data_IF_809755517781
#
_entry.id   IF_809755517781
#
_cell.length_a   1.000
_cell.length_b   1.000
_cell.length_c   1.000
_cell.angle_alpha   90.00
_cell.angle_beta   90.00
_cell.angle_gamma   90.00
#
_symmetry.space_group_name_H-M   'P 1'
#
loop_
_entity.id
_entity.type
_entity.pdbx_description
1 polymer ?
#
# COMPACT_ATOMS: atom_id res chain seq x y z
N UNK A 1 -2.04 2.91 33.47
CA UNK A 1 -3.11 3.91 33.97
C UNK A 1 -2.40 5.14 34.53
N UNK A 2 -3.15 6.28 34.35
CA UNK A 2 -2.59 7.29 34.59
C UNK A 2 -3.45 8.71 35.24
N UNK A 3 -3.29 8.81 36.54
CA UNK A 3 -4.01 9.92 36.98
C UNK A 3 -3.33 10.98 36.87
N UNK A 4 -4.19 12.44 36.15
CA UNK A 4 -3.69 13.31 36.39
C UNK A 4 -4.25 14.88 36.94
N UNK A 5 -3.71 14.90 38.05
CA UNK A 5 -4.61 15.84 39.18
C UNK A 5 -3.70 16.81 39.84
N UNK A 6 -4.00 17.63 40.49
CA UNK A 6 -3.59 18.85 41.33
C UNK A 6 -3.50 17.97 42.59
N UNK A 7 -4.97 17.69 42.72
CA UNK A 7 -5.23 16.97 44.24
C UNK A 7 -4.44 15.50 44.54
N UNK A 8 -3.53 15.63 45.65
CA UNK A 8 -3.36 13.84 46.15
C UNK A 8 -4.08 13.17 46.67
N UNK A 9 -4.91 13.49 46.99
CA UNK A 9 -6.29 13.25 47.82
C UNK A 9 -7.58 12.19 46.52
N UNK A 10 -7.15 13.11 45.21
CA UNK A 10 -7.95 12.16 44.15
C UNK A 10 -7.02 10.55 44.12
N UNK A 11 -5.77 10.88 43.81
CA UNK A 11 -4.80 9.70 44.19
C UNK A 11 -4.87 8.65 44.73
N UNK A 12 -5.08 9.08 46.04
CA UNK A 12 -5.75 8.36 47.44
C UNK A 12 -6.75 7.45 47.37
N UNK A 13 -8.05 8.27 47.02
CA UNK A 13 -9.34 7.67 46.68
C UNK A 13 -9.50 6.34 45.46
N UNK A 14 -8.43 7.07 44.45
CA UNK A 14 -8.65 6.58 43.09
C UNK A 14 -7.98 5.02 43.58
N UNK A 15 -6.64 4.84 44.22
CA UNK A 15 -6.28 3.51 44.29
C UNK A 15 -7.22 2.90 45.18
N UNK A 16 -7.81 3.13 46.18
CA UNK A 16 -8.79 2.45 47.11
C UNK A 16 -10.05 1.80 46.34
N UNK A 17 -10.34 2.33 45.31
CA UNK A 17 -11.60 1.97 44.25
C UNK A 17 -11.24 1.00 43.34
N UNK A 18 -9.62 0.74 43.36
CA UNK A 18 -8.80 -0.25 42.25
C UNK A 18 -8.41 -1.59 42.77
N UNK A 19 -8.70 -2.53 41.97
CA UNK A 19 -7.96 -4.00 42.33
C UNK A 19 -6.83 -3.56 42.72
N UNK A 20 -5.96 -4.47 43.42
CA UNK A 20 -4.54 -4.06 43.88
C UNK A 20 -3.70 -4.26 42.80
N UNK A 21 -3.41 -5.22 42.13
CA UNK A 21 -3.32 -5.20 40.53
C UNK A 21 -3.03 -3.82 39.50
N UNK A 22 -4.13 -3.20 39.88
CA UNK A 22 -4.56 -2.09 38.95
C UNK A 22 -3.97 -0.42 40.11
N UNK A 23 -4.34 -0.50 40.76
CA UNK A 23 -3.76 0.37 41.86
C UNK A 23 -2.26 0.51 42.03
N UNK A 24 -1.58 -0.55 41.75
CA UNK A 24 0.01 -0.35 41.75
C UNK A 24 0.35 -0.34 40.50
N UNK A 25 -0.27 -0.31 39.44
CA UNK A 25 0.07 0.45 38.18
C UNK A 25 -0.60 1.83 37.72
N UNK A 26 -1.16 2.53 38.61
CA UNK A 26 -1.74 3.27 39.20
C UNK A 26 -0.55 4.79 39.12
N UNK A 27 -0.30 5.56 38.16
CA UNK A 27 0.84 6.26 38.13
C UNK A 27 0.14 7.81 38.17
N UNK A 28 0.15 8.53 39.03
CA UNK A 28 -0.34 9.88 39.72
C UNK A 28 1.04 10.93 38.90
N UNK A 29 0.41 12.17 38.13
CA UNK A 29 1.47 13.16 37.46
C UNK A 29 0.22 14.39 38.05
N UNK A 30 0.85 15.66 37.80
CA UNK A 30 0.52 16.89 38.13
C UNK A 30 0.48 17.72 36.56
N UNK A 31 1.33 17.05 35.78
CA UNK A 31 1.65 18.00 34.26
C UNK A 31 1.26 16.56 33.59
N UNK A 32 0.58 16.55 31.81
CA UNK A 32 0.00 16.00 30.80
C UNK A 32 1.09 15.80 30.47
N UNK A 33 2.02 16.10 30.09
CA UNK A 33 2.81 15.88 29.34
C UNK A 33 3.90 15.03 29.89
N UNK A 34 4.04 14.61 31.01
CA UNK A 34 5.03 13.45 31.81
C UNK A 34 4.14 12.39 32.32
N UNK A 35 2.88 12.64 32.59
CA UNK A 35 1.78 11.19 32.35
C UNK A 35 1.65 10.85 31.46
N UNK A 36 1.68 11.28 30.11
CA UNK A 36 1.75 10.57 28.97
C UNK A 36 2.59 10.50 28.50
N UNK A 37 3.83 10.31 29.25
CA UNK A 37 5.36 10.07 28.44
C UNK A 37 5.86 8.48 29.32
N UNK A 38 5.09 8.76 30.58
CA UNK A 38 5.65 7.48 31.55
C UNK A 38 5.36 6.00 31.49
N UNK A 39 4.59 5.80 30.05
CA UNK A 39 3.80 4.28 29.72
C UNK A 39 4.80 3.70 28.90
N UNK A 40 6.10 3.95 28.45
CA UNK A 40 6.76 3.00 27.50
C UNK A 40 6.13 3.26 26.11
N UNK A 41 6.85 2.88 25.02
CA UNK A 41 6.32 2.79 23.48
C UNK A 41 4.96 3.00 23.13
N UNK A 42 4.12 2.79 23.89
CA UNK A 42 2.77 2.60 23.27
C UNK A 42 1.73 3.26 24.39
N UNK A 43 2.46 4.46 25.38
CA UNK A 43 1.50 5.58 26.12
C UNK A 43 0.52 4.98 26.93
N UNK A 44 -0.25 5.86 27.69
CA UNK A 44 -1.29 4.89 28.44
C UNK A 44 -2.52 4.71 27.66
N UNK A 45 -2.75 3.33 28.89
CA UNK A 45 -4.21 2.54 27.45
C UNK A 45 -5.16 3.71 28.62
N UNK A 46 -5.28 4.26 29.50
CA UNK A 46 -6.24 5.26 30.28
C UNK A 46 -5.55 6.09 31.05
N UNK A 47 -6.72 7.23 31.03
CA UNK A 47 -5.86 8.60 31.74
C UNK A 47 -7.30 9.13 31.88
N UNK A 48 -6.83 8.76 33.63
CA UNK A 48 -8.07 9.90 34.37
C UNK A 48 -7.54 11.49 34.58
N UNK A 49 -8.85 12.32 34.08
CA UNK A 49 -8.23 13.35 34.95
C UNK A 49 -9.31 14.28 36.06
N UNK A 50 -8.57 14.26 37.07
CA UNK A 50 -9.03 14.62 38.53
C UNK A 50 -8.90 16.51 38.20
N UNK A 51 -8.14 17.58 39.50
CA UNK A 51 -8.07 18.65 39.43
C UNK A 51 -7.53 19.04 37.98
N UNK A 52 -7.47 19.88 37.76
CA UNK A 52 -6.82 20.73 36.79
C UNK A 52 -5.95 22.05 37.31
N UNK A 53 -4.84 22.22 36.94
CA UNK A 53 -3.90 23.00 37.45
C UNK A 53 -4.61 24.76 37.25
N UNK A 54 -4.11 25.61 38.33
CA UNK A 54 -4.61 27.03 38.08
C UNK A 54 -4.56 27.71 36.64
N UNK A 55 -5.61 28.32 36.25
CA UNK A 55 -5.63 29.12 35.53
C UNK A 55 -5.76 28.13 33.70
N UNK A 56 -6.10 27.25 34.04
CA UNK A 56 -7.07 25.77 32.57
C UNK A 56 -8.46 25.63 32.86
N UNK A 57 -8.35 25.54 32.21
CA UNK A 57 -9.65 24.80 31.70
C UNK A 57 -9.95 23.36 31.51
N UNK A 58 -10.81 22.37 31.85
CA UNK A 58 -10.88 21.11 31.92
C UNK A 58 -10.59 20.82 30.57
N UNK A 59 -11.33 21.51 29.72
CA UNK A 59 -11.12 21.41 28.04
C UNK A 59 -9.40 21.49 27.28
N UNK A 60 -8.85 22.42 28.12
CA UNK A 60 -7.41 22.68 27.46
C UNK A 60 -6.60 20.98 28.18
N UNK A 61 -6.93 20.47 28.71
CA UNK A 61 -6.48 19.61 29.78
C UNK A 61 -6.49 18.37 28.71
N UNK A 62 -7.91 18.13 28.37
CA UNK A 62 -8.12 17.05 27.60
C UNK A 62 -7.69 17.39 26.28
N UNK A 63 -7.63 18.36 25.60
CA UNK A 63 -7.32 18.68 23.98
C UNK A 63 -5.97 18.36 24.27
N UNK A 64 -5.17 18.68 25.70
CA UNK A 64 -3.50 18.63 25.82
C UNK A 64 -3.42 16.52 25.78
N UNK A 65 -4.19 16.25 26.29
CA UNK A 65 -3.79 14.88 26.48
C UNK A 65 -4.24 14.38 25.31
N UNK A 66 -5.03 14.59 24.19
CA UNK A 66 -5.94 13.91 23.23
C UNK A 66 -4.40 14.10 22.39
N UNK A 67 -3.89 15.07 22.10
CA UNK A 67 -2.18 15.66 21.29
C UNK A 67 -1.21 14.04 22.28
N UNK A 68 -1.41 14.43 23.36
CA UNK A 68 -0.20 13.48 23.28
C UNK A 68 -0.18 11.52 24.26
N UNK A 69 -1.71 11.17 23.76
CA UNK A 69 -2.28 10.12 24.04
C UNK A 69 -3.18 9.95 23.36
N UNK A 70 -3.47 10.25 21.79
CA UNK A 70 -4.99 9.91 20.93
C UNK A 70 -5.87 9.03 21.26
N UNK A 71 -5.09 8.00 21.52
CA UNK A 71 -5.61 6.42 21.31
C UNK A 71 -5.78 6.02 23.11
N UNK A 72 -5.85 7.12 24.42
CA UNK A 72 -5.91 6.33 25.86
C UNK A 72 -7.05 6.54 25.26
N UNK A 73 -8.15 6.21 26.47
CA UNK A 73 -9.68 5.90 27.39
C UNK A 73 -8.85 6.81 28.02
N UNK A 74 -9.93 8.28 28.13
CA UNK A 74 -10.48 9.55 28.96
C UNK A 74 -11.52 9.30 29.71
N UNK A 75 -11.20 9.32 30.75
CA UNK A 75 -12.20 9.81 31.68
C UNK A 75 -11.98 10.90 32.98
N UNK A 76 -13.23 11.83 32.82
CA UNK A 76 -13.09 13.09 33.88
C UNK A 76 -13.93 12.48 35.03
N UNK A 77 -12.88 12.92 36.56
CA UNK A 77 -13.45 12.41 37.87
C UNK A 77 -14.07 13.87 38.46
N UNK A 78 -15.79 13.03 37.68
CA UNK A 78 -16.50 14.02 39.24
C UNK A 78 -16.87 14.38 40.07
N UNK A 79 -17.45 15.46 40.46
CA UNK A 79 -16.95 15.53 41.87
C UNK A 79 -15.97 17.34 41.72
N UNK A 80 -15.02 17.36 41.07
CA UNK A 80 -14.31 18.13 40.71
C UNK A 80 -14.51 19.55 39.75
N UNK A 81 -15.81 19.19 39.00
CA UNK A 81 -15.42 20.28 37.75
C UNK A 81 -17.13 20.82 38.17
N UNK A 82 -17.90 21.61 37.38
CA UNK A 82 -19.09 21.72 37.53
C UNK A 82 -19.39 21.34 36.09
N UNK A 83 -20.87 21.20 36.10
CA UNK A 83 -21.56 19.99 34.71
C UNK A 83 -21.51 21.27 33.77
N UNK A 84 -21.22 22.27 33.72
CA UNK A 84 -21.18 23.23 32.01
C UNK A 84 -19.47 22.64 31.44
N UNK A 85 -18.62 22.79 32.23
CA UNK A 85 -17.19 21.97 32.07
C UNK A 85 -17.12 20.96 31.44
N UNK A 86 -17.90 19.78 31.98
CA UNK A 86 -18.63 18.11 31.49
C UNK A 86 -18.92 18.53 30.33
N UNK A 87 -19.87 19.19 30.08
CA UNK A 87 -20.35 18.78 28.67
C UNK A 87 -19.87 19.91 27.70
N UNK A 88 -18.54 20.58 28.00
CA UNK A 88 -17.98 21.16 27.21
C UNK A 88 -16.30 20.25 26.44
N UNK A 89 -16.47 19.29 27.00
CA UNK A 89 -15.51 18.03 26.90
C UNK A 89 -16.59 16.65 26.38
N UNK A 90 -17.61 16.90 26.71
CA UNK A 90 -18.07 15.55 26.34
C UNK A 90 -17.90 14.48 24.96
N UNK A 91 -18.07 15.17 23.75
CA UNK A 91 -17.31 14.65 22.83
C UNK A 91 -16.24 13.85 22.39
N UNK A 92 -15.18 14.51 23.51
CA UNK A 92 -13.50 14.29 23.62
C UNK A 92 -13.24 13.48 24.65
N UNK A 93 -14.65 12.48 25.64
CA UNK A 93 -13.80 11.69 26.98
C UNK A 93 -15.11 10.76 26.33
N UNK A 94 -14.57 9.32 26.95
CA UNK A 94 -15.23 8.27 26.71
C UNK A 94 -16.19 8.16 27.90
N UNK A 95 -16.13 9.06 29.23
CA UNK A 95 -17.13 8.70 30.12
C UNK A 95 -16.78 9.77 31.41
N UNK A 96 -17.10 9.54 32.59
CA UNK A 96 -16.72 10.14 33.75
C UNK A 96 -17.45 8.91 35.11
N UNK A 97 -16.63 9.12 36.67
CA UNK A 97 -16.59 8.53 36.94
C UNK A 97 -16.17 9.44 38.67
N UNK A 98 -17.42 9.61 39.73
CA UNK A 98 -17.80 10.30 40.72
C UNK A 98 -16.67 9.39 41.57
N UNK A 99 -15.09 9.60 41.74
CA UNK A 99 -14.12 8.55 42.98
C UNK A 99 -14.73 8.75 44.40
N UNK A 100 -15.51 9.57 44.49
CA UNK A 100 -15.88 9.71 45.85
C UNK A 100 -17.16 9.27 46.22
N UNK A 101 -17.67 8.90 45.57
CA UNK A 101 -19.59 8.08 45.88
C UNK A 101 -19.47 7.19 45.33
N UNK A 102 -18.44 6.72 44.01
CA UNK A 102 -19.09 5.33 43.64
C UNK A 102 -18.35 4.14 44.12
N UNK A 103 -19.02 3.37 44.37
CA UNK A 103 -18.32 1.99 44.96
C UNK A 103 -17.38 1.19 44.19
N UNK A 104 -16.18 0.44 44.74
CA UNK A 104 -15.10 -0.02 43.87
C UNK A 104 -15.75 -0.90 42.67
N UNK A 105 -16.71 -1.44 42.38
CA UNK A 105 -17.35 -2.47 41.47
C UNK A 105 -17.96 -1.33 40.56
N UNK A 106 -18.60 -0.48 40.55
CA UNK A 106 -18.89 0.57 39.85
C UNK A 106 -17.93 1.77 38.99
N UNK A 107 -16.93 2.25 39.91
CA UNK A 107 -15.86 2.90 39.17
C UNK A 107 -15.30 2.05 38.43
N UNK A 108 -14.62 0.71 38.68
CA UNK A 108 -13.78 0.07 37.50
C UNK A 108 -14.65 -0.54 36.56
N UNK A 109 -16.20 -0.58 36.52
CA UNK A 109 -17.15 -0.52 35.14
C UNK A 109 -17.11 0.22 34.48
N UNK A 110 -17.32 1.72 35.20
CA UNK A 110 -16.77 3.05 34.06
C UNK A 110 -15.48 2.77 33.69
N UNK A 111 -14.57 2.97 33.81
CA UNK A 111 -13.23 2.38 33.31
C UNK A 111 -13.35 1.27 32.26
N UNK A 112 -13.29 0.22 32.52
CA UNK A 112 -13.54 -0.86 31.33
C UNK A 112 -14.34 -0.19 30.30
N UNK A 113 -16.00 -0.06 30.59
CA UNK A 113 -16.65 1.15 29.55
C UNK A 113 -16.16 1.95 28.84
N UNK A 114 -15.04 2.81 29.59
CA UNK A 114 -14.58 3.95 28.54
C UNK A 114 -13.25 3.17 27.82
N UNK A 115 -12.47 1.97 28.56
CA UNK A 115 -11.39 1.29 27.53
C UNK A 115 -12.21 0.55 26.26
N UNK A 116 -13.87 -0.50 26.39
CA UNK A 116 -14.02 -0.07 25.00
C UNK A 116 -14.64 0.89 24.56
N UNK A 117 -15.30 1.43 24.70
CA UNK A 117 -15.79 2.91 24.06
C UNK A 117 -14.25 3.51 23.24
N UNK A 118 -13.15 3.33 23.80
CA UNK A 118 -12.00 3.85 23.25
C UNK A 118 -11.02 2.65 21.85
N UNK A 119 -11.15 1.83 22.19
CA UNK A 119 -11.11 0.16 20.96
C UNK A 119 -12.29 0.58 20.30
N UNK A 120 -13.52 0.57 20.73
CA UNK A 120 -14.40 0.65 19.22
C UNK A 120 -14.34 1.75 18.63
N UNK A 121 -14.07 3.13 19.05
CA UNK A 121 -13.43 4.16 18.08
C UNK A 121 -12.58 4.11 17.19
N UNK A 122 -11.75 3.39 17.92
CA UNK A 122 -10.31 3.19 17.11
C UNK A 122 -10.54 2.08 15.81
N UNK A 123 -11.40 1.25 15.90
CA UNK A 123 -11.79 -0.12 15.14
C UNK A 123 -12.31 0.76 14.23
N UNK A 124 -13.10 1.57 14.38
CA UNK A 124 -14.42 2.28 13.73
C UNK A 124 -13.51 3.15 12.64
N UNK A 125 -12.73 4.29 13.16
CA UNK A 125 -12.06 4.95 12.68
C UNK A 125 -10.86 4.60 11.51
N UNK A 126 -10.67 3.54 12.08
CA UNK A 126 -9.41 2.52 11.46
C UNK A 126 -10.64 2.37 10.05
N UNK A 127 -11.64 1.50 10.20
CA UNK A 127 -12.08 0.89 9.12
C UNK A 127 -12.70 2.15 8.05
N UNK A 128 -13.23 2.74 8.35
CA UNK A 128 -13.47 4.14 7.46
C UNK A 128 -12.10 4.54 6.92
N UNK A 129 -11.20 4.76 7.47
CA UNK A 129 -9.56 4.98 6.67
C UNK A 129 -9.00 4.32 5.78
N UNK A 130 -9.54 2.73 6.47
CA UNK A 130 -8.70 1.71 5.33
C UNK A 130 -10.10 1.79 4.48
N UNK A 131 -11.08 1.96 4.19
CA UNK A 131 -11.87 1.98 2.95
C UNK A 131 -12.02 3.22 2.32
N UNK A 132 -11.93 4.32 2.78
CA UNK A 132 -11.18 5.56 1.96
C UNK A 132 -9.99 5.70 1.34
N UNK A 133 -9.30 4.97 2.05
CA UNK A 133 -7.71 4.24 1.17
C UNK A 133 -7.96 3.10 0.02
N UNK A 134 -8.95 2.26 0.38
CA UNK A 134 -9.16 1.50 -0.48
C UNK A 134 -9.87 2.02 -1.74
N UNK A 135 -10.74 2.89 -2.22
CA UNK A 135 -11.31 3.34 -1.96
C UNK A 135 -10.78 4.78 -3.43
N UNK A 136 -9.74 5.38 -2.57
CA UNK A 136 -8.80 5.69 -3.34
C UNK A 136 -7.82 4.99 -4.41
N UNK A 137 -7.28 4.04 -3.83
CA UNK A 137 -6.24 2.76 -4.52
C UNK A 137 -7.01 1.99 -5.65
N UNK A 138 -8.23 1.95 -5.78
CA UNK A 138 -9.02 1.48 -6.65
C UNK A 138 -9.26 2.50 -7.60
N UNK A 139 -9.80 3.69 -7.49
CA UNK A 139 -9.23 4.94 -8.66
C UNK A 139 -8.09 4.99 -9.24
N UNK A 140 -7.11 4.87 -8.75
CA UNK A 140 -5.82 4.53 -8.88
C UNK A 140 -5.42 3.56 -10.11
N UNK A 141 -5.96 2.46 -9.55
CA UNK A 141 -5.36 1.32 -10.32
C UNK A 141 -5.83 1.04 -11.54
N UNK A 142 -5.28 0.47 -13.07
CA UNK A 142 -5.58 0.96 -14.41
C UNK A 142 -6.32 -0.20 -14.83
N UNK A 143 -7.74 0.45 -15.51
CA UNK A 143 -8.48 -0.70 -16.36
C UNK A 143 -7.30 -1.30 -17.15
N UNK A 144 -7.32 -2.61 -17.28
CA UNK A 144 -6.19 -2.95 -18.13
C UNK A 144 -7.34 -4.34 -19.04
N UNK A 145 -8.29 -4.02 -19.11
CA UNK A 145 -9.25 -4.60 -20.32
C UNK A 145 -9.34 -3.95 -21.40
N UNK A 146 -8.98 -4.48 -22.69
CA UNK A 146 -8.85 -4.02 -23.31
C UNK A 146 -9.96 -4.60 -24.08
N UNK A 147 -11.09 -4.14 -23.81
CA UNK A 147 -12.28 -4.85 -24.61
C UNK A 147 -12.06 -4.14 -26.39
N UNK A 148 -11.60 -5.22 -26.71
CA UNK A 148 -11.50 -4.34 -28.37
C UNK A 148 -11.36 -5.66 -28.92
N UNK A 149 -12.31 -5.83 -30.09
CA UNK A 149 -11.68 -6.94 -31.33
C UNK A 149 -10.14 -6.98 -31.66
N UNK A 150 -9.67 -7.85 -31.01
CA UNK A 150 -8.24 -8.65 -31.61
C UNK A 150 -7.39 -9.03 -30.68
N UNK A 151 -8.01 -8.46 -29.13
CA UNK A 151 -6.71 -8.51 -28.21
C UNK A 151 -7.16 -9.38 -26.92
N UNK A 152 -6.47 -10.46 -26.13
CA UNK A 152 -7.04 -11.18 -25.43
C UNK A 152 -5.84 -10.52 -24.28
N UNK A 153 -6.36 -10.24 -22.82
CA UNK A 153 -5.76 -9.78 -21.92
C UNK A 153 -5.84 -10.43 -20.59
N UNK A 154 -5.23 -10.20 -20.46
CA UNK A 154 -5.21 -11.21 -18.61
C UNK A 154 -4.28 -10.40 -17.56
N UNK A 155 -4.84 -10.33 -16.23
CA UNK A 155 -3.87 -9.75 -15.35
C UNK A 155 -3.58 -10.08 -14.15
N UNK A 156 -2.79 -9.99 -13.40
CA UNK A 156 -2.62 -10.88 -11.82
C UNK A 156 -1.59 -9.34 -11.15
N UNK A 157 -2.12 -8.37 -10.17
CA UNK A 157 -1.39 -7.49 -9.32
C UNK A 157 -1.68 -7.86 -7.91
N UNK A 158 -0.62 -8.22 -7.17
CA UNK A 158 -0.86 -8.38 -5.64
C UNK A 158 0.38 -7.83 -4.80
N UNK A 159 -0.15 -6.36 -4.22
CA UNK A 159 1.12 -5.73 -3.41
C UNK A 159 1.61 -7.02 -2.42
N UNK A 160 3.21 -6.56 -2.12
CA UNK A 160 3.86 -7.17 -1.41
C UNK A 160 3.70 -6.77 0.15
N UNK A 161 2.47 -6.61 0.43
CA UNK A 161 2.55 -5.83 1.86
C UNK A 161 1.07 -5.97 1.90
N UNK A 162 0.59 -6.76 3.66
CA UNK A 162 -0.27 -7.15 3.43
C UNK A 162 -2.06 -6.36 3.78
N UNK A 163 -1.25 -4.60 3.49
CA UNK A 163 -2.13 -3.35 4.01
C UNK A 163 -2.55 -2.35 3.08
N UNK A 164 -1.41 -2.89 2.08
CA UNK A 164 -1.56 -1.71 0.93
C UNK A 164 -2.26 -2.36 -0.81
N UNK A 165 -3.40 -1.50 -1.07
CA UNK A 165 -3.26 -1.96 -2.87
C UNK A 165 -2.31 -1.76 -3.96
N UNK A 166 -1.68 -0.76 -3.85
CA UNK A 166 -0.81 -0.20 -4.50
C UNK A 166 0.92 0.03 -3.79
N UNK A 167 1.62 -0.51 -5.19
CA UNK A 167 3.22 -0.38 -4.77
C UNK A 167 3.80 0.68 -5.66
N UNK A 168 5.26 0.15 -6.04
CA UNK A 168 5.98 0.51 -7.08
C UNK A 168 5.73 0.17 -8.49
N UNK A 169 5.35 -0.93 -8.63
CA UNK A 169 5.27 -1.59 -9.89
C UNK A 169 3.98 -0.58 -10.24
N UNK A 170 3.75 -0.61 -11.67
CA UNK A 170 2.53 -0.02 -12.25
C UNK A 170 3.15 -0.85 -13.62
N UNK A 171 1.34 -0.89 -14.21
CA UNK A 171 1.27 -0.84 -15.83
C UNK A 171 0.19 -0.72 -17.01
N UNK A 172 -0.01 -0.37 -17.77
CA UNK A 172 -1.35 0.37 -18.11
C UNK A 172 -1.02 -0.19 -19.98
N UNK A 173 -2.81 -0.12 -19.82
CA UNK A 173 -2.77 -1.03 -21.58
C UNK A 173 -3.61 0.19 -21.98
N UNK A 174 -3.11 0.64 -23.68
CA UNK A 174 -3.81 1.39 -24.55
C UNK A 174 -4.22 1.33 -25.31
N UNK A 175 -5.46 1.59 -26.79
CA UNK A 175 -5.57 1.04 -28.06
C UNK A 175 -5.25 2.32 -28.40
N UNK A 176 -4.38 2.10 -29.54
CA UNK A 176 -3.80 3.22 -30.36
C UNK A 176 -4.82 3.47 -31.13
N UNK A 177 -4.60 4.57 -32.29
CA UNK A 177 -5.75 5.26 -33.61
C UNK A 177 -5.70 4.39 -34.59
N UNK A 178 -4.17 3.43 -34.76
CA UNK A 178 -4.06 2.63 -35.64
C UNK A 178 -4.47 1.15 -35.33
N UNK A 179 -5.22 0.97 -34.22
CA UNK A 179 -5.81 -0.45 -34.02
C UNK A 179 -4.99 -1.22 -32.97
N UNK A 180 -3.18 -0.74 -32.90
CA UNK A 180 -2.56 -1.24 -32.11
C UNK A 180 -2.64 -1.12 -30.42
N UNK A 181 -2.11 -2.51 -29.81
CA UNK A 181 -2.40 -1.85 -28.10
C UNK A 181 -0.96 -1.84 -28.29
N UNK A 182 -0.80 -0.69 -27.16
CA UNK A 182 0.21 -0.34 -26.54
C UNK A 182 0.42 -0.61 -25.05
N UNK A 183 1.41 -1.26 -24.59
CA UNK A 183 1.51 -1.55 -23.02
C UNK A 183 2.83 -1.10 -22.74
N UNK A 184 2.45 -0.61 -20.81
CA UNK A 184 4.09 -0.33 -20.22
C UNK A 184 4.00 -1.28 -19.04
N UNK A 185 4.87 -1.55 -18.57
CA UNK A 185 4.98 -2.18 -17.33
C UNK A 185 6.10 -1.44 -16.85
N UNK A 186 6.19 -1.06 -15.48
CA UNK A 186 7.33 -1.06 -14.98
C UNK A 186 7.56 -0.86 -13.46
N UNK A 187 8.26 -0.67 -12.39
CA UNK A 187 8.87 -1.09 -11.49
C UNK A 187 9.79 0.51 -10.77
N UNK A 188 8.64 1.13 -9.47
CA UNK A 188 9.59 2.23 -9.00
C UNK A 188 10.66 1.92 -8.01
N UNK A 189 12.24 2.33 -8.07
CA UNK A 189 12.78 1.29 -6.90
C UNK A 189 12.55 2.00 -5.79
N UNK A 190 12.37 1.26 -4.59
CA UNK A 190 11.79 0.98 -3.31
C UNK A 190 10.59 0.96 -2.57
N UNK A 191 10.01 1.72 -2.17
CA UNK A 191 8.35 0.92 -1.28
C UNK A 191 7.45 1.35 -0.35
N UNK A 192 6.23 1.70 -0.40
CA UNK A 192 5.46 2.43 0.25
C UNK A 192 4.49 3.86 -0.71
N UNK A 193 4.31 4.75 0.43
CA UNK A 193 3.04 5.47 -0.70
C UNK A 193 3.90 6.64 -1.43
N UNK A 194 5.30 6.66 -1.00
CA UNK A 194 5.81 7.46 -2.34
C UNK A 194 6.49 6.65 -3.86
N UNK A 195 6.67 5.50 -3.54
CA UNK A 195 7.07 4.81 -4.61
C UNK A 195 5.69 4.56 -5.63
N UNK A 196 4.73 4.05 -5.10
CA UNK A 196 3.51 4.03 -5.01
C UNK A 196 2.68 5.17 -6.21
N UNK A 197 2.80 6.36 -5.35
CA UNK A 197 2.82 7.93 -6.10
C UNK A 197 3.38 8.17 -7.33
N UNK A 198 4.61 7.70 -7.34
CA UNK A 198 5.51 7.94 -8.66
C UNK A 198 4.81 7.04 -9.62
N UNK A 199 4.94 5.66 -9.04
CA UNK A 199 4.17 4.90 -10.42
C UNK A 199 2.76 5.02 -10.93
N UNK A 200 2.38 5.69 -10.01
CA UNK A 200 0.88 6.65 -10.59
C UNK A 200 1.14 7.55 -11.96
N UNK A 201 2.30 8.70 -11.08
CA UNK A 201 2.25 9.65 -12.23
C UNK A 201 3.07 9.24 -13.55
N UNK A 202 4.06 8.28 -13.30
CA UNK A 202 4.76 7.78 -15.03
C UNK A 202 3.82 6.75 -15.35
N UNK A 203 2.49 6.01 -14.83
CA UNK A 203 1.77 5.10 -15.49
C UNK A 203 0.39 6.41 -16.09
N UNK A 204 0.10 7.20 -15.50
CA UNK A 204 -0.39 7.89 -16.42
C UNK A 204 0.27 9.51 -17.61
N UNK A 205 1.40 9.56 -17.34
CA UNK A 205 2.29 10.20 -18.01
C UNK A 205 2.45 9.52 -19.20
N UNK A 206 3.01 8.15 -19.07
CA UNK A 206 2.64 7.14 -20.42
C UNK A 206 1.53 7.61 -21.18
N UNK A 207 0.36 6.71 -20.87
CA UNK A 207 -1.17 7.03 -20.87
C UNK A 207 -1.27 8.31 -21.93
N UNK A 208 -0.82 9.03 -21.46
CA UNK A 208 -1.07 10.61 -22.26
C UNK A 208 -0.39 10.67 -22.87
N UNK A 209 0.80 10.36 -23.22
CA UNK A 209 2.22 10.60 -24.72
C UNK A 209 1.68 9.46 -25.45
N UNK A 210 1.05 8.59 -24.84
CA UNK A 210 0.64 7.70 -26.14
C UNK A 210 -0.75 8.20 -26.94
N UNK A 211 -1.55 8.62 -25.89
CA UNK A 211 -2.79 9.41 -26.89
C UNK A 211 -2.40 10.84 -27.49
N UNK A 212 -1.21 11.60 -27.08
CA UNK A 212 -0.91 12.72 -27.86
C UNK A 212 0.26 11.56 -29.34
N UNK A 213 0.23 10.86 -29.61
CA UNK A 213 1.00 10.00 -30.58
C UNK A 213 2.48 10.05 -30.65
N UNK A 214 2.84 10.21 -29.34
CA UNK A 214 4.09 9.87 -29.22
C UNK A 214 4.91 8.57 -29.17
N UNK A 215 6.44 8.38 -29.78
CA UNK A 215 6.85 7.33 -30.10
C UNK A 215 7.28 6.67 -28.64
N UNK A 216 7.51 5.71 -29.10
CA UNK A 216 7.96 4.82 -27.63
C UNK A 216 9.64 5.19 -26.91
N UNK A 217 10.35 5.97 -28.00
CA UNK A 217 11.29 6.68 -27.03
C UNK A 217 11.24 7.71 -27.05
N UNK A 218 10.46 8.73 -26.87
CA UNK A 218 9.92 10.02 -26.23
C UNK A 218 8.92 9.40 -25.33
N UNK A 219 8.36 8.86 -24.96
CA UNK A 219 7.92 8.08 -23.93
C UNK A 219 8.76 8.01 -23.10
N UNK A 220 9.44 7.37 -22.94
CA UNK A 220 10.87 7.33 -21.97
C UNK A 220 11.09 8.35 -21.96
N UNK A 221 12.05 9.05 -22.69
CA UNK A 221 12.42 10.33 -22.53
C UNK A 221 11.31 11.11 -21.62
N UNK A 222 10.21 11.21 -21.87
CA UNK A 222 8.88 12.06 -21.09
C UNK A 222 9.05 11.26 -19.74
N UNK A 223 8.87 10.06 -19.53
CA UNK A 223 9.08 9.56 -18.05
C UNK A 223 10.11 9.79 -17.17
N UNK A 224 11.26 10.00 -17.37
CA UNK A 224 12.57 10.10 -17.05
C UNK A 224 12.59 11.31 -16.21
N UNK A 225 12.19 12.28 -17.21
CA UNK A 225 12.09 13.79 -17.19
C UNK A 225 10.80 13.71 -15.57
N UNK A 226 10.05 13.48 -15.46
CA UNK A 226 9.02 13.48 -14.95
C UNK A 226 9.41 13.01 -13.22
N UNK A 227 10.21 11.12 -13.58
CA UNK A 227 10.70 10.86 -12.32
C UNK A 227 11.95 11.80 -11.96
N UNK A 228 12.99 12.06 -12.63
CA UNK A 228 13.71 13.18 -12.12
C UNK A 228 13.45 14.31 -11.58
N UNK A 229 11.84 14.86 -11.91
CA UNK A 229 11.27 15.86 -11.12
C UNK A 229 10.61 15.82 -9.73
N UNK A 230 10.14 14.39 -9.97
CA UNK A 230 8.66 14.30 -8.78
C UNK A 230 9.80 13.53 -7.87
N UNK A 231 10.71 12.52 -7.68
CA UNK A 231 11.49 11.79 -6.97
C UNK A 231 11.67 12.76 -5.66
N UNK A 232 11.83 12.21 -4.69
CA UNK A 232 11.92 12.66 -3.32
C UNK A 232 13.49 12.56 -2.81
N UNK A 233 13.87 11.44 -3.61
CA UNK A 233 15.63 10.88 -3.09
C UNK A 233 16.04 10.92 -4.31
N UNK A 234 17.38 11.36 -4.81
CA UNK A 234 17.88 11.40 -6.08
C UNK A 234 18.09 10.02 -6.65
N UNK A 235 18.52 8.82 -5.62
CA UNK A 235 18.78 7.74 -5.85
C UNK A 235 17.73 6.76 -6.76
N UNK A 236 16.38 7.33 -6.74
CA UNK A 236 15.20 6.76 -6.94
C UNK A 236 14.82 6.41 -7.99
N UNK A 237 15.09 5.02 -8.84
CA UNK A 237 14.97 5.09 -10.41
C UNK A 237 14.05 4.29 -10.69
N UNK A 238 13.74 4.01 -11.98
CA UNK A 238 12.13 3.10 -12.18
C UNK A 238 12.74 2.31 -13.72
N UNK A 239 12.62 0.71 -13.30
CA UNK A 239 12.85 0.14 -14.27
C UNK A 239 10.70 0.28 -15.43
N UNK A 240 11.49 0.09 -16.62
CA UNK A 240 10.47 0.50 -17.36
C UNK A 240 10.77 -0.87 -18.80
N UNK A 241 9.63 -1.40 -19.41
CA UNK A 241 9.54 -1.79 -20.94
C UNK A 241 7.47 -1.34 -21.17
N UNK A 242 8.35 -0.82 -22.34
CA UNK A 242 7.27 -0.72 -23.52
C UNK A 242 6.76 -0.89 -24.60
N UNK A 243 5.67 -1.55 -25.04
CA UNK A 243 5.48 -2.56 -26.08
C UNK A 243 3.97 -2.20 -26.83
N UNK A 244 4.05 -2.22 -28.13
CA UNK A 244 3.58 -1.50 -29.07
C UNK A 244 3.14 -3.08 -29.96
N UNK A 245 2.06 -3.91 -29.77
CA UNK A 245 1.84 -4.75 -30.45
C UNK A 245 0.82 -4.23 -31.47
N UNK A 246 1.64 -4.01 -32.78
CA UNK A 246 0.64 -4.44 -34.55
C UNK A 246 -0.23 -5.54 -35.06
N UNK A 247 -1.50 -5.32 -34.65
CA UNK A 247 -1.76 -6.80 -35.11
C UNK A 247 -1.98 -6.84 -36.72
N UNK A 248 -2.33 -5.64 -37.41
CA UNK A 248 -2.23 -5.85 -38.76
C UNK A 248 -1.13 -6.17 -39.36
N UNK A 249 0.22 -6.08 -38.49
CA UNK A 249 1.47 -5.88 -39.03
C UNK A 249 2.01 -7.19 -38.90
N UNK A 250 1.29 -7.80 -37.71
CA UNK A 250 1.73 -9.09 -36.77
C UNK A 250 3.22 -9.02 -36.42
N UNK A 251 3.52 -8.00 -35.91
CA UNK A 251 4.68 -7.22 -35.00
C UNK A 251 4.62 -7.19 -33.28
N UNK A 252 5.53 -7.30 -32.78
CA UNK A 252 5.66 -6.80 -31.32
C UNK A 252 6.88 -5.57 -31.38
N UNK A 253 7.19 -3.92 -31.34
CA UNK A 253 8.29 -3.42 -30.91
C UNK A 253 8.18 -3.33 -29.38
N UNK A 254 9.55 -3.33 -28.98
CA UNK A 254 9.83 -2.93 -27.90
C UNK A 254 10.82 -2.25 -27.35
N UNK A 255 10.58 -1.34 -26.28
CA UNK A 255 11.79 -0.69 -26.23
C UNK A 255 12.03 -0.89 -24.32
N UNK A 256 12.91 -0.86 -23.17
CA UNK A 256 13.15 -1.16 -21.99
C UNK A 256 14.02 -0.27 -21.44
N UNK A 257 13.98 -0.36 -20.51
CA UNK A 257 14.71 0.87 -19.52
C UNK A 257 14.88 -0.11 -18.27
N UNK A 258 16.48 -0.90 -18.08
CA UNK A 258 16.87 -1.39 -16.83
C UNK A 258 15.99 -2.72 -16.56
N UNK A 259 14.81 -2.75 -17.57
CA UNK A 259 13.31 -3.56 -17.14
C UNK A 259 13.64 -5.30 -17.87
N UNK A 260 13.20 -6.14 -16.57
CA UNK A 260 13.68 -7.64 -17.51
C UNK A 260 13.29 -8.08 -18.25
N UNK A 261 13.41 -8.83 -19.07
CA UNK A 261 12.58 -9.50 -20.12
C UNK A 261 11.40 -10.11 -20.48
N UNK A 262 10.83 -10.55 -21.13
CA UNK A 262 8.91 -10.95 -20.86
C UNK A 262 9.24 -12.47 -21.67
N UNK A 263 7.92 -13.30 -21.19
CA UNK A 263 7.95 -14.82 -21.65
C UNK A 263 6.85 -14.22 -23.06
N UNK A 264 7.69 -15.07 -23.88
CA UNK A 264 6.92 -15.01 -25.28
C UNK A 264 5.91 -16.59 -25.27
N UNK A 265 4.94 -16.78 -25.47
CA UNK A 265 3.99 -18.30 -25.47
C UNK A 265 3.66 -18.18 -27.39
N UNK A 266 4.37 -18.81 -27.52
CA UNK A 266 4.18 -19.61 -28.91
C UNK A 266 3.47 -20.99 -29.31
N UNK A 267 2.31 -21.54 -29.68
CA UNK A 267 2.02 -22.68 -30.05
C UNK A 267 2.44 -23.86 -29.26
N UNK A 268 2.38 -23.33 -27.32
CA UNK A 268 2.10 -24.30 -26.59
C UNK A 268 3.41 -24.34 -25.67
N UNK A 269 4.66 -23.52 -26.41
CA UNK A 269 5.72 -23.33 -25.88
C UNK A 269 5.84 -21.57 -25.66
N UNK A 270 6.76 -21.92 -24.38
CA UNK A 270 7.33 -20.77 -23.44
C UNK A 270 8.50 -20.77 -23.32
N UNK A 271 9.26 -18.96 -24.08
CA UNK A 271 10.52 -18.53 -24.18
C UNK A 271 10.72 -17.67 -23.56
N UNK A 272 11.96 -16.93 -23.18
CA UNK A 272 12.21 -16.09 -22.71
C UNK A 272 12.67 -14.86 -23.80
N UNK A 273 12.70 -13.75 -23.99
CA UNK A 273 12.55 -12.85 -24.92
C UNK A 273 13.07 -11.89 -23.73
N UNK A 274 14.46 -11.31 -24.31
CA UNK A 274 15.41 -10.32 -23.84
C UNK A 274 15.82 -9.42 -25.08
N UNK A 275 15.22 -8.08 -25.05
CA UNK A 275 15.26 -6.75 -25.65
C UNK A 275 16.81 -6.49 -25.07
N UNK A 276 17.41 -5.49 -26.22
CA UNK A 276 18.45 -4.39 -26.06
C UNK A 276 18.35 -3.98 -25.02
N UNK A 277 18.99 -4.09 -23.98
CA UNK A 277 19.05 -3.21 -22.56
C UNK A 277 19.86 -1.78 -22.64
N UNK A 278 18.67 -1.34 -21.98
CA UNK A 278 19.00 0.25 -21.52
C UNK A 278 19.30 0.86 -20.11
N UNK A 279 19.43 1.44 -19.78
CA UNK A 279 19.74 2.08 -18.18
C UNK A 279 18.50 2.39 -17.63
N UNK A 280 18.09 2.19 -16.77
CA UNK A 280 17.07 2.26 -15.90
C UNK A 280 16.47 3.77 -15.94
N UNK A 281 15.07 4.82 -15.96
CA UNK A 281 15.03 5.69 -15.88
C UNK A 281 15.46 6.54 -14.42
N UNK A 282 16.24 7.38 -15.07
CA UNK A 282 16.74 8.46 -13.71
C UNK A 282 17.89 7.95 -13.03
N UNK A 283 18.29 6.70 -13.02
CA UNK A 283 19.72 6.13 -12.77
C UNK A 283 20.73 6.86 -13.14
N UNK A 284 20.67 7.76 -14.17
CA UNK A 284 21.86 8.52 -15.03
C UNK A 284 20.86 9.15 -15.78
N UNK A 285 20.50 10.56 -15.83
CA UNK A 285 19.67 11.11 -16.28
C UNK A 285 20.09 11.68 -17.23
N UNK A 286 19.47 11.68 -18.77
CA UNK A 286 19.75 12.06 -19.88
C UNK A 286 20.92 11.42 -20.62
N UNK A 287 21.74 10.31 -20.05
CA UNK A 287 22.13 9.18 -20.46
C UNK A 287 21.09 7.93 -21.24
N UNK A 288 19.91 7.92 -20.93
CA UNK A 288 19.21 6.98 -21.22
C UNK A 288 19.49 6.82 -23.08
N UNK A 289 20.14 5.30 -23.45
CA UNK A 289 20.35 5.07 -24.64
C UNK A 289 19.84 3.84 -25.44
N UNK A 290 18.23 3.80 -24.55
CA UNK A 290 17.39 3.19 -25.04
C UNK A 290 16.97 2.86 -26.53
N UNK A 291 16.88 2.06 -26.82
CA UNK A 291 16.60 1.27 -28.22
C UNK A 291 15.44 0.59 -28.84
N UNK A 292 14.97 1.31 -30.15
CA UNK A 292 13.12 -0.15 -30.33
C UNK A 292 13.94 -1.28 -31.23
N UNK A 293 13.38 -2.54 -30.55
CA UNK A 293 13.70 -3.63 -31.33
C UNK A 293 12.67 -4.16 -31.82
N UNK A 294 12.22 -5.04 -32.86
CA UNK A 294 10.91 -5.45 -33.45
C UNK A 294 11.18 -6.60 -33.80
N UNK A 295 9.65 -7.89 -33.33
CA UNK A 295 9.74 -9.02 -33.46
C UNK A 295 8.55 -9.74 -34.29
N UNK A 296 8.30 -10.63 -34.90
CA UNK A 296 7.38 -11.46 -35.39
C UNK A 296 6.58 -11.79 -34.07
N UNK A 297 5.23 -11.36 -34.51
CA UNK A 297 3.83 -11.97 -33.26
C UNK A 297 2.85 -12.32 -34.06
N UNK A 298 3.07 -13.40 -34.58
CA UNK A 298 1.94 -14.57 -34.80
C UNK A 298 0.75 -14.71 -34.40
N UNK A 299 -0.58 -14.90 -35.33
CA UNK A 299 -1.82 -14.79 -34.55
C UNK A 299 -1.82 -15.85 -33.52
N UNK A 300 -1.92 -15.74 -32.53
CA UNK A 300 -2.46 -16.89 -31.30
C UNK A 300 -1.34 -16.82 -30.52
N UNK A 301 -0.09 -16.03 -30.68
CA UNK A 301 1.24 -15.83 -29.80
C UNK A 301 0.57 -14.56 -28.44
N UNK A 302 1.12 -15.31 -27.47
CA UNK A 302 1.14 -14.19 -26.17
C UNK A 302 2.33 -13.68 -25.15
N UNK A 303 2.21 -12.49 -25.11
CA UNK A 303 3.28 -11.89 -24.71
C UNK A 303 3.12 -11.96 -22.92
N UNK A 304 3.91 -12.42 -22.14
CA UNK A 304 3.64 -12.14 -20.68
C UNK A 304 4.60 -11.07 -19.90
N UNK A 305 4.55 -10.02 -19.63
CA UNK A 305 5.15 -9.10 -18.79
C UNK A 305 4.81 -9.36 -17.27
N UNK A 306 5.77 -9.02 -16.33
CA UNK A 306 5.99 -9.39 -15.22
C UNK A 306 7.15 -8.59 -14.42
N UNK A 307 6.95 -8.30 -13.26
CA UNK A 307 7.62 -7.56 -12.26
C UNK A 307 8.59 -8.71 -11.86
N UNK A 308 9.71 -7.95 -10.96
CA UNK A 308 10.68 -8.84 -10.61
C UNK A 308 10.43 -9.64 -9.34
N UNK A 309 9.81 -9.15 -8.32
CA UNK A 309 8.46 -9.64 -7.53
C UNK A 309 8.07 -10.98 -7.99
N UNK A 310 7.51 -11.55 -9.30
CA UNK A 310 7.52 -12.63 -9.76
C UNK A 310 7.98 -13.77 -9.25
N UNK A 311 9.44 -13.84 -9.65
CA UNK A 311 11.18 -14.65 -9.30
C UNK A 311 11.87 -14.04 -8.49
N UNK A 312 11.66 -13.60 -7.83
CA UNK A 312 12.99 -12.74 -7.11
C UNK A 312 12.43 -14.05 -5.46
N UNK A 313 11.44 -14.72 -5.62
CA UNK A 313 11.07 -14.97 -4.67
C UNK A 313 12.28 -16.04 -3.85
N UNK A 314 12.23 -16.58 -2.87
CA UNK A 314 12.75 -17.52 -2.35
C UNK A 314 12.42 -18.94 -2.49
N UNK A 315 12.90 -20.06 -2.72
CA UNK A 315 12.79 -21.71 -2.95
C UNK A 315 13.11 -22.29 -1.87
N UNK A 316 13.22 -23.73 -2.14
CA UNK A 316 14.32 -24.73 -1.78
C UNK A 316 15.33 -24.84 -2.16
N UNK A 317 15.41 -24.11 -3.68
CA UNK A 317 16.84 -23.88 -4.21
C UNK A 317 17.62 -22.28 -4.46
N UNK A 318 17.71 -22.02 -3.44
CA UNK A 318 17.92 -20.76 -3.24
C UNK A 318 16.76 -19.51 -3.77
N UNK A 319 16.94 -18.51 -4.89
CA UNK A 319 16.25 -17.79 -5.45
C UNK A 319 15.58 -18.25 -6.80
N UNK A 320 14.00 -18.24 -7.09
CA UNK A 320 13.52 -18.88 -8.20
C UNK A 320 14.47 -18.74 -9.46
N UNK A 321 14.65 -17.50 -9.86
CA UNK A 321 15.46 -16.55 -10.77
C UNK A 321 14.33 -17.07 -12.27
N UNK A 322 15.35 -16.84 -13.44
CA UNK A 322 14.12 -16.38 -14.73
C UNK A 322 13.91 -17.90 -15.25
N UNK A 323 15.53 -18.64 -15.06
CA UNK A 323 15.29 -20.41 -15.04
C UNK A 323 13.64 -20.74 -14.62
N UNK A 324 14.06 -20.65 -12.96
CA UNK A 324 12.37 -20.89 -12.56
C UNK A 324 11.43 -21.20 -12.83
N UNK A 325 11.45 -19.91 -13.21
CA UNK A 325 10.07 -19.11 -14.04
C UNK A 325 9.68 -20.06 -15.33
N UNK A 326 10.67 -19.73 -16.01
CA UNK A 326 10.87 -20.33 -17.12
C UNK A 326 10.09 -21.74 -17.64
N UNK A 327 11.22 -22.53 -16.59
CA UNK A 327 10.52 -24.05 -16.08
C UNK A 327 8.83 -23.86 -15.81
N UNK A 328 8.14 -23.17 -14.65
CA UNK A 328 7.24 -23.39 -14.56
C UNK A 328 6.12 -22.94 -15.37
N UNK A 329 6.31 -21.45 -16.25
CA UNK A 329 5.68 -21.05 -17.37
C UNK A 329 5.45 -22.16 -18.44
N UNK A 330 6.39 -22.68 -19.21
CA UNK A 330 6.52 -23.93 -19.84
C UNK A 330 5.95 -24.84 -19.53
N UNK A 331 5.50 -25.61 -18.22
CA UNK A 331 4.40 -26.60 -17.92
C UNK A 331 3.38 -25.85 -17.92
N UNK A 332 2.73 -24.88 -18.00
CA UNK A 332 1.06 -24.17 -17.74
C UNK A 332 1.18 -23.76 -19.15
N UNK A 333 2.22 -23.66 -20.46
CA UNK A 333 1.79 -23.12 -21.74
C UNK A 333 0.79 -23.42 -22.83
N UNK A 334 -0.26 -24.54 -22.13
CA UNK A 334 -1.37 -24.87 -22.95
C UNK A 334 -2.31 -24.37 -22.21
N UNK A 335 -2.62 -23.73 -20.73
CA UNK A 335 -3.88 -22.83 -20.29
C UNK A 335 -4.01 -21.50 -20.93
N UNK A 336 -5.33 -21.17 -20.93
CA UNK A 336 -5.94 -20.04 -21.63
C UNK A 336 -5.35 -18.75 -20.62
N UNK A 337 -5.21 -17.74 -21.19
CA UNK A 337 -4.45 -16.44 -20.36
C UNK A 337 -4.80 -15.97 -19.01
N UNK A 338 -5.61 -15.84 -18.63
CA UNK A 338 -5.79 -16.03 -17.07
C UNK A 338 -5.97 -17.13 -16.63
N UNK A 339 -5.98 -18.41 -16.76
CA UNK A 339 -5.99 -19.23 -16.24
C UNK A 339 -4.33 -19.78 -16.07
N UNK A 340 -3.58 -19.50 -17.20
CA UNK A 340 -2.00 -19.42 -17.35
C UNK A 340 -1.51 -18.26 -16.12
N UNK A 341 -2.04 -17.11 -15.96
CA UNK A 341 -1.55 -15.83 -15.01
C UNK A 341 -1.87 -16.42 -13.55
N UNK A 342 -2.86 -16.91 -13.23
CA UNK A 342 -3.28 -17.41 -11.89
C UNK A 342 -2.32 -18.23 -12.00
N UNK A 343 -2.31 -19.48 -12.49
CA UNK A 343 -1.67 -20.65 -12.10
C UNK A 343 0.02 -20.44 -11.68
N UNK A 344 0.71 -19.21 -12.96
CA UNK A 344 1.59 -18.91 -12.72
C UNK A 344 2.29 -18.71 -11.43
N UNK A 345 1.45 -17.28 -10.98
CA UNK A 345 1.42 -16.86 -9.57
C UNK A 345 1.04 -17.34 -8.89
N UNK A 346 0.23 -18.47 -8.07
CA UNK A 346 0.01 -19.14 -7.37
C UNK A 346 0.90 -20.62 -7.36
N UNK A 347 1.47 -20.76 -8.61
CA UNK A 347 2.72 -21.81 -8.57
C UNK A 347 4.26 -20.94 -7.64
N UNK A 348 4.38 -19.84 -8.20
CA UNK A 348 5.40 -19.25 -7.62
C UNK A 348 4.69 -18.74 -6.08
N UNK A 349 3.93 -18.52 -5.66
CA UNK A 349 3.88 -18.40 -4.61
C UNK A 349 3.48 -19.61 -3.29
N UNK A 350 3.13 -20.52 -4.04
CA UNK A 350 3.42 -21.83 -3.52
C UNK A 350 4.75 -22.70 -3.12
N UNK A 351 5.99 -22.18 -4.07
CA UNK A 351 6.82 -22.00 -3.95
C UNK A 351 7.64 -21.40 -3.32
N UNK A 352 7.55 -20.02 -2.84
CA UNK A 352 8.00 -19.22 -2.19
C UNK A 352 7.41 -19.14 -0.47
N UNK A 353 6.23 -19.89 -0.60
CA UNK A 353 5.28 -19.72 0.60
C UNK A 353 6.19 -20.35 2.35
N UNK A 354 7.06 -21.66 2.04
CA UNK A 354 7.88 -21.92 2.89
C UNK A 354 9.12 -20.55 3.85
N UNK A 355 9.20 -20.28 2.66
CA UNK A 355 10.81 -19.61 3.01
C UNK A 355 10.57 -17.84 2.80
N UNK A 356 9.10 -17.31 3.43
CA UNK A 356 8.65 -16.10 3.36
C UNK A 356 7.55 -15.71 2.84
N UNK A 357 7.42 -16.41 1.93
CA UNK A 357 6.43 -15.72 0.63
C UNK A 357 7.26 -15.09 0.11
N UNK A 358 6.00 -13.79 -0.71
CA UNK A 358 6.58 -12.87 -2.08
C UNK A 358 6.78 -11.63 -1.35
N UNK A 359 7.64 -10.96 -1.17
CA UNK A 359 7.69 -10.02 -0.19
C UNK A 359 8.06 -8.51 -0.87
N UNK A 360 8.14 -8.90 -2.88
CA UNK A 360 7.82 -7.59 -3.13
C UNK A 360 6.64 -7.52 -4.37
N UNK A 361 6.14 -6.42 -4.54
CA UNK A 361 5.01 -6.11 -5.67
C UNK A 361 4.62 -7.32 -6.43
N UNK A 362 3.62 -7.69 -7.29
CA UNK A 362 3.57 -8.92 -8.43
C UNK A 362 2.57 -8.22 -9.36
N UNK A 363 3.16 -7.48 -10.15
CA UNK A 363 2.35 -7.52 -11.37
C UNK A 363 2.99 -8.63 -12.70
N UNK A 364 1.75 -9.13 -12.85
CA UNK A 364 1.85 -10.32 -14.23
C UNK A 364 0.95 -9.51 -15.53
N UNK A 365 1.00 -9.20 -16.76
CA UNK A 365 0.14 -8.82 -17.75
C UNK A 365 0.12 -9.52 -19.10
N UNK A 366 -0.39 -10.79 -19.63
CA UNK A 366 -0.42 -11.01 -20.85
C UNK A 366 -1.13 -10.68 -21.84
N UNK A 367 -0.57 -10.64 -22.74
CA UNK A 367 -1.61 -9.66 -23.65
C UNK A 367 -1.23 -10.90 -24.99
N UNK A 368 -2.32 -10.96 -25.72
CA UNK A 368 -2.65 -11.80 -26.65
C UNK A 368 -3.11 -10.89 -28.30
N UNK A 369 -2.75 -11.43 -29.60
CA UNK A 369 -3.61 -11.14 -30.18
C UNK A 369 -4.23 -12.54 -30.69
N UNK A 370 -6.08 -12.60 -30.77
CA UNK A 370 -6.93 -13.09 -31.32
C UNK A 370 -7.01 -12.89 -32.80
N UNK A 371 -6.39 -13.81 -33.69
CA UNK A 371 -6.80 -13.16 -34.82
C UNK A 371 -8.45 -13.25 -36.05
N UNK A 372 -8.96 -12.57 -34.46
CA UNK A 372 -10.64 -12.63 -35.07
C UNK A 372 -10.82 -11.34 -35.54
N UNK A 373 -9.96 -10.20 -35.85
CA UNK A 373 -9.77 -8.80 -36.02
C UNK A 373 -10.11 -8.72 -37.87
N UNK A 374 -10.77 -9.04 -38.39
CA UNK A 374 -10.85 -8.37 -39.90
C UNK A 374 -12.02 -9.18 -41.13
N UNK A 375 -13.04 -9.02 -40.77
CA UNK A 375 -14.33 -9.09 -41.64
C UNK A 375 -14.67 -7.61 -42.33
#
# INVERSE_FOLDING_TARGET
MVLLSQDEQDAVHVRRLLPDRLADALVWHTRVEEGCRTSGTHGPLCVLVGGTPAGRTLADVVTRVRRHAPDAAVLVLEGTYASHALRSVAGSVQGWADHRRSAPEEFCRKIWVALQRAVAGRTVAGEEIAQDNALLERGLLPDLTLQADGFTTAFHYAPGRAHTLLGGDFCDVVRGDDGSAHVVMGDVSGHGAAAAALGVHLRLAWRTAVLCGQSQLEQLHLLERILTEERAEEETYATVVSLVLSPHRRTLRTVTAGHPGFLHRHRGEVRWVEPPPGLPLGLFPGQGDWRESEMAMPDGDGIVLFTDGLYEGRTAGGRLGEEGLLRLAGRLAHLEAQTFVDALVGGVSLLAAPFGGLRDDVAVLHLSCDGRGGV
#
